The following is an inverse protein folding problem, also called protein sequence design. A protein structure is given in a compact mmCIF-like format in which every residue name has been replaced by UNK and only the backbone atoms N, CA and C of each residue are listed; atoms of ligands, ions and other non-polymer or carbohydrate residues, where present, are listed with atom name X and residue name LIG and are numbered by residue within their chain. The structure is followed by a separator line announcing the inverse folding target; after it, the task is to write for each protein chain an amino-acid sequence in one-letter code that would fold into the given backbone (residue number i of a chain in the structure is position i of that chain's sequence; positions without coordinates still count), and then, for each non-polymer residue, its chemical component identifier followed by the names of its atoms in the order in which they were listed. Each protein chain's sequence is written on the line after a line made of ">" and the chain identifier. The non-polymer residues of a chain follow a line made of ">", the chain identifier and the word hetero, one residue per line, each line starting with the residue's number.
data_IF_823448767527
#
_entry.id   IF_823448767527
#
_cell.length_a   1.000
_cell.length_b   1.000
_cell.length_c   1.000
_cell.angle_alpha   90.00
_cell.angle_beta   90.00
_cell.angle_gamma   90.00
#
_symmetry.space_group_name_H-M   'P 1'
#
loop_
_entity.id
_entity.type
_entity.pdbx_description
1 polymer ?
#
# COMPACT_ATOMS: atom_id res chain seq x y z
N UNK A 1 11.26 3.67 -17.75
CA UNK A 1 11.28 4.03 -19.31
C UNK A 1 9.13 3.71 -18.95
N UNK A 2 8.62 4.89 -18.81
CA UNK A 2 7.08 4.71 -18.86
C UNK A 2 5.87 4.82 -20.37
N UNK A 3 6.06 5.77 -20.82
CA UNK A 3 4.93 5.78 -22.22
C UNK A 3 5.57 5.39 -23.29
N UNK A 4 7.13 6.13 -23.37
CA UNK A 4 7.81 6.21 -24.59
C UNK A 4 9.10 5.12 -24.73
N UNK A 5 8.88 4.44 -24.00
CA UNK A 5 9.99 3.29 -23.41
C UNK A 5 11.22 3.80 -24.20
N UNK A 6 11.65 2.86 -25.02
CA UNK A 6 13.19 3.35 -25.81
C UNK A 6 13.51 4.71 -26.26
N UNK A 7 12.34 5.23 -26.90
CA UNK A 7 12.28 6.63 -27.24
C UNK A 7 12.20 8.17 -26.74
N UNK A 8 12.14 7.54 -25.23
CA UNK A 8 12.08 8.61 -23.74
C UNK A 8 13.71 9.36 -24.26
N UNK A 9 13.90 10.66 -24.34
CA UNK A 9 14.97 11.46 -24.44
C UNK A 9 15.54 11.81 -22.90
N UNK A 10 15.25 11.71 -22.51
CA UNK A 10 15.36 11.67 -21.06
C UNK A 10 15.67 10.48 -20.23
N UNK A 11 15.64 9.42 -20.91
CA UNK A 11 16.42 7.89 -19.96
C UNK A 11 17.34 8.15 -19.24
N UNK A 12 18.87 9.08 -19.31
CA UNK A 12 19.36 9.29 -18.61
C UNK A 12 19.33 10.12 -17.31
N UNK A 13 18.16 10.87 -17.15
CA UNK A 13 17.87 11.71 -16.36
C UNK A 13 16.69 11.52 -15.23
N UNK A 14 17.15 10.38 -14.50
CA UNK A 14 15.86 9.72 -13.13
C UNK A 14 15.08 10.94 -12.40
N UNK A 15 13.86 10.65 -12.56
CA UNK A 15 13.18 10.68 -11.94
C UNK A 15 12.20 11.77 -12.76
N UNK A 16 12.78 11.95 -14.09
CA UNK A 16 11.20 12.98 -14.59
C UNK A 16 10.03 12.35 -15.19
N UNK A 17 10.15 11.15 -15.31
CA UNK A 17 8.73 10.40 -14.88
C UNK A 17 8.47 9.67 -13.75
N UNK A 18 7.39 9.97 -13.13
CA UNK A 18 7.10 8.74 -11.91
C UNK A 18 6.10 8.13 -11.77
N UNK A 19 6.14 6.81 -11.90
CA UNK A 19 4.86 6.09 -11.59
C UNK A 19 3.93 6.20 -9.29
N UNK A 20 3.20 6.86 -9.37
CA UNK A 20 2.46 7.19 -7.97
C UNK A 20 1.17 6.11 -7.94
N UNK A 21 1.35 5.18 -7.23
CA UNK A 21 -0.26 4.40 -6.97
C UNK A 21 -0.29 5.06 -5.23
N UNK A 22 -1.43 4.79 -4.58
CA UNK A 22 -2.52 4.99 -3.60
C UNK A 22 -2.85 4.18 -2.95
N UNK A 23 -2.37 3.82 -1.96
CA UNK A 23 -3.28 2.91 -1.23
C UNK A 23 -3.80 2.92 0.15
N UNK A 24 -5.07 3.02 0.12
CA UNK A 24 -5.45 3.14 1.53
C UNK A 24 -5.87 1.68 2.73
N UNK A 25 -5.91 1.91 3.51
CA UNK A 25 -6.10 1.19 5.05
C UNK A 25 -7.02 2.07 5.72
N UNK A 26 -8.63 1.55 5.64
CA UNK A 26 -9.32 2.15 5.87
C UNK A 26 -10.50 1.51 7.19
N UNK A 27 -11.59 1.97 8.20
CA UNK A 27 -12.50 1.14 8.76
C UNK A 27 -13.45 0.31 7.92
N UNK A 28 -13.72 0.91 7.29
CA UNK A 28 -14.66 0.89 5.88
C UNK A 28 -13.96 0.14 4.67
N UNK A 29 -14.82 -0.71 3.81
CA UNK A 29 -13.90 -0.93 2.08
C UNK A 29 -14.15 0.12 1.67
N UNK A 30 -15.68 0.83 1.78
CA UNK A 30 -16.36 2.18 0.87
C UNK A 30 -15.41 3.06 1.11
N UNK A 31 -15.02 3.48 2.60
CA UNK A 31 -13.71 4.58 2.57
C UNK A 31 -12.55 4.25 2.16
N UNK A 32 -11.84 3.13 2.25
CA UNK A 32 -10.23 3.02 1.47
C UNK A 32 -10.82 2.95 0.02
N UNK A 33 -11.68 2.34 -0.92
CA UNK A 33 -12.41 3.20 -2.05
C UNK A 33 -12.01 4.50 -2.08
N UNK A 34 -12.90 5.07 -1.71
CA UNK A 34 -12.96 6.67 -1.67
C UNK A 34 -11.68 7.34 -1.80
N UNK A 35 -10.97 6.95 -0.44
CA UNK A 35 -9.44 7.70 -0.85
C UNK A 35 -8.76 7.43 -1.48
N UNK A 36 -8.54 6.06 -2.25
CA UNK A 36 -8.07 5.48 -3.00
C UNK A 36 -8.56 6.72 -4.49
N UNK A 37 -9.87 6.43 -4.89
CA UNK A 37 -10.49 7.07 -6.27
C UNK A 37 -10.01 8.47 -6.26
N UNK A 38 -10.01 9.10 -4.58
CA UNK A 38 -10.15 10.78 -4.96
C UNK A 38 -8.66 10.85 -5.00
N UNK A 39 -7.50 9.99 -4.43
CA UNK A 39 -6.11 10.26 -4.63
C UNK A 39 -5.68 10.21 -6.41
N UNK A 40 -6.40 9.06 -6.77
CA UNK A 40 -6.29 9.31 -7.98
C UNK A 40 -6.59 9.94 -9.18
N UNK A 41 -7.65 10.19 -9.12
CA UNK A 41 -9.00 11.77 -9.37
C UNK A 41 -7.83 13.14 -9.30
N UNK A 42 -7.44 12.92 -8.21
CA UNK A 42 -7.09 14.51 -7.95
C UNK A 42 -5.84 14.47 -8.59
N UNK A 43 -4.53 13.19 -8.76
CA UNK A 43 -3.40 13.54 -9.33
C UNK A 43 -4.06 13.95 -11.09
N UNK A 44 -4.91 13.14 -11.83
CA UNK A 44 -5.49 13.72 -12.74
C UNK A 44 -5.76 14.75 -13.13
N UNK A 45 -6.33 15.57 -12.51
CA UNK A 45 -7.04 16.78 -11.82
C UNK A 45 -5.77 17.93 -11.67
N UNK A 46 -4.68 17.20 -11.19
CA UNK A 46 -3.65 18.37 -10.73
C UNK A 46 -2.90 19.02 -11.99
N UNK A 47 -2.21 20.34 -11.45
CA UNK A 47 -2.16 21.51 -12.21
C UNK A 47 -0.40 21.81 -12.04
N UNK A 48 0.90 21.08 -12.62
CA UNK A 48 1.68 21.36 -12.38
C UNK A 48 2.46 23.03 -12.85
N UNK A 49 2.86 23.59 -13.03
CA UNK A 49 3.21 25.17 -13.11
C UNK A 49 3.73 24.61 -14.82
N UNK A 50 4.55 23.95 -14.50
CA UNK A 50 5.11 24.11 -16.07
C UNK A 50 4.82 22.63 -16.88
N UNK A 51 3.55 22.20 -16.70
CA UNK A 51 2.82 21.72 -17.73
C UNK A 51 1.22 22.50 -18.03
N UNK A 52 1.21 22.43 -19.62
CA UNK A 52 0.30 23.26 -20.15
C UNK A 52 -1.06 22.03 -21.29
N UNK A 53 -2.23 22.19 -20.29
CA UNK A 53 -2.80 20.52 -20.76
C UNK A 53 -4.64 20.97 -20.59
N UNK A 54 -5.44 20.79 -21.66
CA UNK A 54 -6.55 20.72 -21.55
C UNK A 54 -7.38 19.64 -21.36
N UNK A 55 -6.36 18.55 -21.08
CA UNK A 55 -6.89 17.20 -20.23
C UNK A 55 -6.42 16.56 -19.02
N UNK A 56 -6.23 15.32 -18.81
CA UNK A 56 -6.21 15.13 -17.23
C UNK A 56 -4.09 15.01 -17.30
N UNK A 57 -3.52 15.61 -16.48
CA UNK A 57 -2.25 15.55 -16.17
C UNK A 57 -1.26 14.21 -16.00
N UNK A 58 -2.09 12.82 -15.96
CA UNK A 58 -1.17 11.77 -16.14
C UNK A 58 -1.94 10.84 -16.37
N UNK A 59 -1.17 9.93 -16.74
CA UNK A 59 -1.48 8.46 -17.48
C UNK A 59 -2.03 7.60 -15.93
N UNK A 60 -3.37 6.54 -16.08
CA UNK A 60 -3.82 5.75 -15.49
C UNK A 60 -2.92 4.66 -15.01
N UNK A 61 -2.58 4.13 -14.62
CA UNK A 61 -1.99 2.47 -14.21
C UNK A 61 -3.43 1.84 -14.40
N UNK A 62 -4.67 2.30 -14.00
CA UNK A 62 -5.88 1.11 -13.53
C UNK A 62 -7.22 2.56 -14.09
N UNK A 63 -8.20 2.36 -14.20
CA UNK A 63 -9.20 3.17 -14.18
C UNK A 63 -9.74 3.12 -12.78
N UNK A 64 -10.19 1.84 -11.94
CA UNK A 64 -10.59 1.98 -11.02
C UNK A 64 -9.66 1.24 -10.04
N UNK A 65 -10.27 1.74 -8.49
CA UNK A 65 -9.61 0.81 -7.12
C UNK A 65 -9.48 -0.81 -7.50
N UNK A 66 -8.48 -1.36 -7.31
CA UNK A 66 -7.94 -2.56 -7.01
C UNK A 66 -8.26 -2.78 -5.66
N UNK A 67 -9.65 -3.85 -5.10
CA UNK A 67 -9.49 -4.47 -3.62
C UNK A 67 -7.93 -4.86 -3.22
N UNK A 68 -7.94 -4.84 -1.88
CA UNK A 68 -7.19 -6.28 -1.50
C UNK A 68 -7.95 -6.41 -0.21
N UNK A 69 -6.76 -7.64 0.16
CA UNK A 69 -7.52 -8.46 1.46
C UNK A 69 -7.59 -7.53 2.28
N UNK A 70 -8.38 -7.98 3.59
CA UNK A 70 -8.59 -6.94 4.81
C UNK A 70 -7.36 -6.57 5.55
N UNK A 71 -6.83 -5.34 5.91
CA UNK A 71 -5.92 -5.38 7.01
C UNK A 71 -6.13 -5.60 7.97
N UNK A 72 -5.39 -6.17 8.85
CA UNK A 72 -5.27 -6.37 10.01
C UNK A 72 -4.09 -5.42 10.93
N UNK A 73 -4.76 -4.83 12.64
CA UNK A 73 -3.84 -4.35 13.22
C UNK A 73 -3.55 -6.01 13.99
N UNK A 74 -2.57 -5.93 14.28
CA UNK A 74 -1.95 -7.19 15.13
C UNK A 74 -0.47 -6.50 16.15
N UNK A 75 -0.89 -6.40 17.52
CA UNK A 75 0.39 -5.96 18.61
C UNK A 75 1.25 -7.26 18.64
N UNK A 76 2.59 -6.89 18.19
CA UNK A 76 3.53 -7.86 18.57
C UNK A 76 4.16 -7.53 19.98
N UNK A 77 3.60 -7.81 20.69
CA UNK A 77 4.81 -7.58 22.31
C UNK A 77 5.94 -8.18 21.88
N UNK A 78 6.92 -7.83 21.11
CA UNK A 78 8.41 -8.25 20.72
C UNK A 78 8.74 -8.53 22.33
N UNK A 79 8.55 -8.47 23.45
CA UNK A 79 9.27 -8.81 24.21
C UNK A 79 7.83 -8.91 25.34
N UNK A 80 7.60 -10.10 26.14
CA UNK A 80 6.55 -10.48 27.15
C UNK A 80 7.53 -10.58 28.20
N UNK A 81 7.82 -9.61 29.62
CA UNK A 81 8.60 -9.62 30.80
C UNK A 81 7.45 -11.17 31.48
N UNK A 82 7.64 -12.00 31.69
CA UNK A 82 7.99 -13.23 32.67
C UNK A 82 9.00 -13.37 33.90
N UNK A 83 8.31 -13.56 34.82
CA UNK A 83 9.12 -13.76 36.14
C UNK A 83 9.90 -15.11 35.91
N UNK A 84 8.80 -15.95 35.94
CA UNK A 84 9.55 -17.68 35.36
C UNK A 84 9.47 -17.84 34.16
N UNK A 85 11.07 -18.56 33.68
CA UNK A 85 11.16 -18.91 32.42
C UNK A 85 10.01 -19.76 31.53
N UNK A 86 9.54 -20.68 32.51
CA UNK A 86 8.38 -21.64 31.68
C UNK A 86 7.27 -21.61 32.07
N UNK A 87 6.98 -20.20 32.35
CA UNK A 87 5.38 -20.11 32.81
C UNK A 87 4.87 -19.79 31.13
N UNK A 88 4.79 -19.96 30.22
CA UNK A 88 4.27 -19.79 29.06
C UNK A 88 4.32 -21.29 28.78
N UNK A 89 4.98 -22.32 29.41
CA UNK A 89 4.91 -23.89 28.54
C UNK A 89 4.50 -24.36 29.96
N UNK A 90 3.60 -24.76 29.91
CA UNK A 90 2.69 -25.52 31.05
C UNK A 90 2.77 -26.96 31.00
N UNK A 91 4.02 -27.72 31.60
CA UNK A 91 3.86 -28.84 31.51
C UNK A 91 3.14 -30.16 32.39
N UNK A 92 2.59 -30.73 32.26
CA UNK A 92 1.52 -31.47 33.00
C UNK A 92 2.15 -33.45 32.78
N UNK A 93 2.42 -33.77 34.01
CA UNK A 93 2.36 -35.08 33.96
C UNK A 93 0.43 -36.00 33.62
N UNK A 94 0.96 -37.28 32.72
CA UNK A 94 -0.57 -37.65 32.03
C UNK A 94 0.50 -39.42 32.36
N UNK A 95 -0.02 -40.15 32.58
CA UNK A 95 -0.37 -41.60 32.24
C UNK A 95 -0.84 -41.85 30.66
N UNK A 96 0.48 -42.73 30.39
CA UNK A 96 0.19 -43.16 28.55
C UNK A 96 -0.11 -44.68 29.31
N UNK A 97 -1.54 -44.92 28.55
CA UNK A 97 -1.14 -46.57 28.79
C UNK A 97 -1.14 -46.93 27.86
N UNK A 98 -0.94 -49.29 27.50
CA UNK A 98 -1.16 -49.39 26.75
C UNK A 98 -2.53 -50.04 25.98
#
# INVERSE_FOLDING_TARGET
>A
DAVLGEMEPLRRSPGHELCVVVQAIAPTREMAEEVCMTGTRQMFYARLPAVKGTAGGVAFLLDEVMPASPAYRWTVNHTVRVDDPVELFPTFITEAGV
#
